data_IF_907451588478
#
_entry.id   IF_907451588478
#
_cell.length_a   1.000
_cell.length_b   1.000
_cell.length_c   1.000
_cell.angle_alpha   90.00
_cell.angle_beta   90.00
_cell.angle_gamma   90.00
#
_symmetry.space_group_name_H-M   'P 1'
#
loop_
_entity.id
_entity.type
_entity.pdbx_description
1 polymer ?
#
# COMPACT_ATOMS: atom_id res chain seq x y z
N UNK A 1 -29.09 -8.23 -27.78
CA UNK A 1 -28.92 -6.44 -28.42
C UNK A 1 -29.31 -5.83 -27.14
N UNK A 2 -27.57 -5.61 -26.45
CA UNK A 2 -27.48 -4.07 -25.40
C UNK A 2 -26.69 -3.07 -26.11
N UNK A 3 -27.62 -1.80 -26.33
CA UNK A 3 -26.98 -0.79 -26.36
C UNK A 3 -26.35 -0.01 -25.33
N UNK A 4 -25.03 -0.20 -25.51
CA UNK A 4 -24.78 1.08 -24.51
C UNK A 4 -25.03 2.10 -24.02
N UNK A 5 -25.63 2.43 -22.91
CA UNK A 5 -25.91 3.59 -23.07
C UNK A 5 -25.16 4.64 -21.91
N UNK A 6 -24.98 6.15 -22.23
CA UNK A 6 -24.35 7.15 -21.28
C UNK A 6 -25.33 6.97 -19.61
N UNK A 7 -24.96 6.65 -18.61
CA UNK A 7 -25.21 6.56 -17.14
C UNK A 7 -25.99 8.03 -17.12
N UNK A 8 -25.68 9.22 -17.67
CA UNK A 8 -25.99 10.50 -17.40
C UNK A 8 -26.61 10.81 -18.05
N UNK A 9 -27.05 10.58 -19.48
CA UNK A 9 -27.84 11.26 -20.46
C UNK A 9 -29.02 10.28 -20.89
N UNK A 10 -28.53 8.91 -20.80
CA UNK A 10 -29.21 7.64 -21.31
C UNK A 10 -29.33 7.73 -23.07
N UNK A 11 -28.52 8.04 -23.61
CA UNK A 11 -28.24 8.05 -25.08
C UNK A 11 -27.35 7.44 -24.98
N UNK A 12 -27.54 6.77 -26.59
CA UNK A 12 -26.75 5.46 -27.02
C UNK A 12 -25.37 5.75 -26.98
N UNK A 13 -24.16 5.48 -26.78
CA UNK A 13 -22.88 5.47 -26.77
C UNK A 13 -22.33 4.66 -27.92
N UNK A 14 -21.84 5.37 -28.91
CA UNK A 14 -20.67 5.10 -29.55
C UNK A 14 -19.20 4.87 -29.05
N UNK A 15 -18.85 3.69 -28.82
CA UNK A 15 -17.61 3.61 -28.91
C UNK A 15 -16.43 4.53 -29.61
N UNK A 16 -16.79 3.99 -31.05
CA UNK A 16 -15.60 4.67 -31.69
C UNK A 16 -15.51 6.47 -31.47
N UNK A 17 -16.28 6.74 -30.45
CA UNK A 17 -15.92 8.14 -30.49
C UNK A 17 -15.48 8.39 -28.85
N UNK A 18 -15.12 7.95 -28.59
CA UNK A 18 -14.75 7.79 -27.29
C UNK A 18 -13.18 7.92 -26.87
N UNK A 19 -12.67 8.86 -26.87
CA UNK A 19 -10.99 9.46 -27.00
C UNK A 19 -11.10 9.15 -25.43
N UNK A 20 -9.71 8.67 -24.97
CA UNK A 20 -9.17 9.34 -23.44
C UNK A 20 -8.77 10.88 -24.31
N UNK A 21 -9.21 11.95 -23.10
CA UNK A 21 -8.05 12.90 -22.38
C UNK A 21 -7.08 13.49 -21.72
N UNK A 22 -6.03 13.60 -22.76
CA UNK A 22 -4.72 13.19 -22.36
C UNK A 22 -4.73 15.03 -21.66
N UNK A 23 -5.16 15.86 -22.04
CA UNK A 23 -5.28 17.44 -20.80
C UNK A 23 -5.79 16.90 -19.93
N UNK A 24 -7.02 16.47 -19.49
CA UNK A 24 -7.54 15.76 -18.00
C UNK A 24 -6.80 15.22 -17.52
N UNK A 25 -6.39 14.38 -18.33
CA UNK A 25 -5.39 13.23 -17.80
C UNK A 25 -4.20 14.18 -17.06
N UNK A 26 -3.43 14.75 -17.83
CA UNK A 26 -2.33 15.53 -16.56
C UNK A 26 -2.84 16.30 -15.59
N UNK A 27 -4.17 17.22 -16.13
CA UNK A 27 -4.70 18.05 -14.83
C UNK A 27 -4.54 17.27 -13.71
N UNK A 28 -5.47 15.71 -13.66
CA UNK A 28 -5.97 14.75 -12.48
C UNK A 28 -4.52 14.49 -12.12
N UNK A 29 -3.57 14.00 -13.32
CA UNK A 29 -1.99 13.31 -12.40
C UNK A 29 -1.49 14.83 -12.08
N UNK A 30 -1.66 15.97 -11.66
CA UNK A 30 -1.19 17.08 -11.55
C UNK A 30 -1.27 17.68 -10.25
N UNK A 31 -2.97 17.25 -9.70
CA UNK A 31 -3.58 17.16 -8.95
C UNK A 31 -2.48 17.20 -7.28
N UNK A 32 -2.28 18.07 -6.88
CA UNK A 32 -1.80 18.12 -5.26
C UNK A 32 -2.53 17.00 -3.97
N UNK A 33 -2.53 15.85 -3.35
CA UNK A 33 -2.39 15.24 -2.63
C UNK A 33 -1.62 14.84 -1.44
N UNK A 34 -2.07 14.33 -0.49
CA UNK A 34 -1.50 13.86 0.79
C UNK A 34 -1.64 12.17 0.64
N UNK A 35 -0.17 11.23 1.21
CA UNK A 35 -0.14 10.05 1.31
C UNK A 35 -1.50 9.81 2.42
N UNK A 36 -1.98 8.66 1.87
CA UNK A 36 -3.09 8.20 2.52
C UNK A 36 -2.64 7.53 4.22
N UNK A 37 -1.48 7.53 4.31
CA UNK A 37 -0.98 6.85 5.52
C UNK A 37 -0.37 8.23 6.73
N UNK A 38 -0.95 9.81 6.03
CA UNK A 38 -0.86 10.97 6.65
C UNK A 38 -1.71 10.70 7.99
N UNK A 39 -2.15 10.32 8.33
CA UNK A 39 -2.95 10.24 9.84
C UNK A 39 -1.68 9.20 10.61
N UNK A 40 -1.24 8.17 10.59
CA UNK A 40 -0.20 7.32 10.92
C UNK A 40 1.34 8.06 11.08
N UNK A 41 1.81 9.38 10.14
CA UNK A 41 2.77 10.32 10.64
C UNK A 41 3.37 10.85 9.45
N UNK A 42 3.01 9.81 8.07
CA UNK A 42 3.65 10.46 6.99
C UNK A 42 3.12 11.99 6.51
N UNK A 43 4.35 12.48 6.27
CA UNK A 43 3.92 13.52 5.57
C UNK A 43 4.81 14.17 4.22
N UNK A 44 4.60 12.86 3.60
CA UNK A 44 4.75 13.87 2.08
C UNK A 44 3.21 14.04 1.48
N UNK A 45 3.28 15.06 0.93
CA UNK A 45 2.23 15.62 -0.34
C UNK A 45 3.20 15.95 -1.15
N UNK A 46 2.13 16.13 -2.74
CA UNK A 46 2.98 16.26 -4.44
C UNK A 46 1.75 15.63 -5.08
N UNK A 47 2.19 15.69 -6.40
CA UNK A 47 1.25 15.82 -7.06
C UNK A 47 1.00 14.20 -7.29
N UNK A 48 -0.59 14.10 -7.72
CA UNK A 48 -1.27 11.90 -7.91
C UNK A 48 0.03 11.19 -8.53
N UNK A 49 0.89 12.13 -9.64
CA UNK A 49 1.72 11.21 -10.72
C UNK A 49 2.75 10.45 -10.12
N UNK A 50 3.23 11.07 -8.38
CA UNK A 50 4.36 10.79 -8.29
C UNK A 50 3.77 10.30 -6.55
N UNK A 51 2.32 9.33 -6.24
CA UNK A 51 2.00 8.67 -5.32
C UNK A 51 2.92 7.43 -5.45
N UNK A 52 2.30 6.57 -6.90
CA UNK A 52 2.72 5.49 -6.41
C UNK A 52 4.23 5.22 -6.36
N UNK A 53 5.16 6.00 -7.05
CA UNK A 53 6.74 5.91 -6.55
C UNK A 53 6.71 6.03 -4.78
N UNK A 54 6.14 6.91 -4.43
CA UNK A 54 5.82 7.30 -2.84
C UNK A 54 5.28 6.30 -2.42
N UNK A 55 4.43 5.38 -2.64
CA UNK A 55 4.03 3.89 -1.83
C UNK A 55 5.08 3.42 -1.84
N UNK A 56 5.88 3.37 -3.03
CA UNK A 56 6.90 2.48 -2.83
C UNK A 56 8.50 2.19 -2.04
N UNK A 57 8.14 3.86 -1.21
CA UNK A 57 9.55 4.50 -0.22
C UNK A 57 8.73 4.52 1.12
N UNK A 58 7.46 4.72 1.04
CA UNK A 58 6.60 4.80 1.98
C UNK A 58 6.74 3.96 3.24
N UNK A 59 7.43 4.76 4.51
CA UNK A 59 8.22 3.81 5.51
C UNK A 59 6.85 3.72 6.32
N UNK A 60 5.23 4.07 6.40
CA UNK A 60 3.91 3.29 6.72
C UNK A 60 3.25 2.69 5.66
N UNK A 61 3.58 2.28 4.54
CA UNK A 61 3.24 1.50 3.41
C UNK A 61 3.36 0.60 3.97
N UNK A 62 2.60 -0.46 3.94
CA UNK A 62 2.09 -2.32 4.54
C UNK A 62 2.92 -3.39 3.49
N UNK A 63 4.08 -4.11 3.82
CA UNK A 63 4.28 -4.64 2.52
C UNK A 63 4.14 -6.36 3.20
N UNK A 64 4.36 -6.97 2.18
CA UNK A 64 4.53 -9.17 2.21
C UNK A 64 5.85 -8.68 2.61
N UNK A 65 6.62 -9.61 3.70
CA UNK A 65 7.12 -10.02 3.92
C UNK A 65 8.15 -11.17 2.92
N UNK A 66 9.62 -10.55 2.49
CA UNK A 66 10.00 -11.56 1.39
C UNK A 66 10.32 -12.65 1.01
N UNK A 67 10.44 -13.33 2.84
CA UNK A 67 10.38 -14.78 3.30
C UNK A 67 9.07 -15.33 2.95
N UNK A 68 8.14 -14.48 2.52
CA UNK A 68 6.63 -15.04 1.99
C UNK A 68 5.91 -15.85 3.06
N UNK A 69 6.31 -15.30 4.87
CA UNK A 69 5.81 -15.67 5.78
C UNK A 69 4.29 -15.01 5.90
N UNK A 70 3.35 -15.53 6.67
CA UNK A 70 2.07 -14.77 6.53
C UNK A 70 2.00 -13.39 7.58
N UNK A 71 2.84 -12.70 7.91
CA UNK A 71 2.72 -11.66 8.61
C UNK A 71 3.02 -10.46 7.33
N UNK A 72 2.04 -9.31 7.57
CA UNK A 72 2.29 -8.18 6.29
C UNK A 72 2.85 -6.95 7.44
N UNK A 73 3.74 -6.15 7.33
CA UNK A 73 4.06 -5.18 7.85
C UNK A 73 4.79 -4.41 7.60
N UNK A 74 4.75 -3.11 7.72
CA UNK A 74 5.49 -1.34 7.75
C UNK A 74 6.67 -1.81 7.16
N UNK A 75 6.61 -0.95 5.97
CA UNK A 75 8.43 -0.70 5.57
C UNK A 75 9.42 -0.55 6.30
N UNK A 76 8.99 0.24 7.74
CA UNK A 76 9.89 0.41 8.94
C UNK A 76 10.13 -0.47 9.76
N UNK A 77 9.10 -1.49 9.88
CA UNK A 77 9.42 -2.80 10.49
C UNK A 77 10.00 -3.87 10.12
N UNK A 78 10.07 -4.05 8.77
CA UNK A 78 10.69 -5.35 7.86
C UNK A 78 11.75 -5.52 8.33
N UNK A 79 12.46 -4.53 8.17
CA UNK A 79 14.37 -5.03 8.77
C UNK A 79 14.39 -5.77 10.20
N UNK A 80 13.50 -5.27 11.04
CA UNK A 80 13.51 -5.55 12.07
C UNK A 80 12.95 -6.83 12.03
N UNK A 81 11.84 -7.25 11.66
CA UNK A 81 11.10 -8.63 11.15
C UNK A 81 12.07 -9.60 10.69
N UNK A 82 12.83 -9.14 9.60
CA UNK A 82 13.49 -10.06 8.86
C UNK A 82 14.48 -10.75 9.51
N UNK A 83 15.04 -9.47 10.76
CA UNK A 83 16.59 -10.19 11.49
C UNK A 83 16.09 -10.66 12.68
N UNK A 84 14.98 -10.70 13.01
CA UNK A 84 14.67 -10.95 14.32
C UNK A 84 13.24 -11.98 14.38
N UNK A 85 12.07 -11.76 13.93
CA UNK A 85 10.89 -12.15 14.22
C UNK A 85 10.03 -13.21 12.86
N UNK A 86 11.36 -12.82 12.28
CA UNK A 86 10.69 -13.40 10.59
C UNK A 86 10.58 -15.18 10.82
N UNK A 87 9.26 -16.22 10.70
CA UNK A 87 10.12 -17.41 11.09
C UNK A 87 10.68 -17.89 10.30
N UNK A 88 10.45 -17.81 8.88
CA UNK A 88 10.46 -18.24 7.65
C UNK A 88 12.45 -17.63 7.39
N UNK A 89 12.69 -17.08 8.25
CA UNK A 89 14.09 -16.15 8.00
C UNK A 89 15.11 -17.74 7.82
N UNK A 90 16.47 -17.53 6.91
CA UNK A 90 16.94 -18.23 6.97
C UNK A 90 18.24 -18.01 7.73
N UNK A 91 17.97 -19.29 9.15
CA UNK A 91 19.32 -18.82 9.83
C UNK A 91 20.74 -19.42 9.36
N UNK A 92 21.45 -18.84 8.97
CA UNK A 92 22.42 -19.08 9.13
C UNK A 92 23.23 -19.86 10.13
N UNK A 93 23.26 -21.51 10.64
CA UNK A 93 24.04 -22.13 11.30
C UNK A 93 25.17 -21.23 11.65
N UNK A 94 24.57 -20.52 12.94
CA UNK A 94 25.83 -20.58 14.12
C UNK A 94 25.19 -20.94 15.18
N UNK A 95 25.91 -22.58 15.74
CA UNK A 95 25.43 -22.96 17.09
C UNK A 95 25.63 -21.92 18.19
N UNK A 96 25.00 -22.20 18.88
CA UNK A 96 24.68 -22.13 20.48
C UNK A 96 23.03 -21.27 20.81
N UNK A 97 22.84 -22.30 22.04
CA UNK A 97 21.12 -22.00 23.15
C UNK A 97 20.76 -20.99 23.02
N UNK A 98 19.64 -20.92 22.90
CA UNK A 98 18.65 -20.85 24.61
C UNK A 98 17.21 -20.11 24.13
N UNK A 99 16.08 -19.65 24.69
CA UNK A 99 14.71 -20.43 23.90
C UNK A 99 13.53 -18.68 24.13
N UNK A 100 12.63 -19.09 23.63
CA UNK A 100 11.84 -17.26 22.92
C UNK A 100 11.40 -16.59 23.74
N UNK A 101 11.01 -15.63 23.17
CA UNK A 101 10.11 -14.50 24.28
C UNK A 101 9.07 -14.21 23.33
N UNK A 102 7.61 -14.88 23.82
CA UNK A 102 6.76 -14.24 23.14
C UNK A 102 6.31 -12.78 23.23
N UNK A 103 6.03 -12.04 22.04
CA UNK A 103 5.91 -11.00 21.96
C UNK A 103 4.05 -10.86 22.05
N UNK A 104 3.57 -10.93 23.45
CA UNK A 104 1.92 -10.49 23.88
C UNK A 104 1.57 -9.21 22.55
N UNK A 105 0.36 -9.89 21.75
CA UNK A 105 -0.31 -8.86 21.11
C UNK A 105 -1.26 -7.84 22.18
N UNK A 106 -0.79 -6.51 22.06
CA UNK A 106 -1.73 -6.10 22.98
C UNK A 106 -3.32 -5.45 22.53
N UNK A 107 -4.07 -6.35 22.61
CA UNK A 107 -5.30 -5.80 21.85
C UNK A 107 -5.71 -4.39 22.97
N UNK A 108 -5.67 -3.29 21.51
CA UNK A 108 -6.42 -2.01 22.63
C UNK A 108 -7.89 -1.52 22.35
N UNK A 109 -8.74 -2.29 23.37
CA UNK A 109 -9.86 -2.31 23.11
C UNK A 109 -10.67 -1.04 23.52
N UNK A 110 -11.12 -0.39 22.06
CA UNK A 110 -11.60 0.85 22.41
C UNK A 110 -12.90 0.44 23.35
N UNK A 111 -13.07 1.82 23.84
CA UNK A 111 -14.72 1.63 24.75
C UNK A 111 -15.43 1.93 24.06
N UNK A 112 -16.54 1.90 24.09
CA UNK A 112 -17.73 2.04 23.02
C UNK A 112 -18.39 3.85 23.69
#
# INVERSE_FOLDING_TARGET
>A
EGVFKCPEDQLPLDYAKIYPDPELEVQVLGLPIRCIHSEEGCRWSGPLRHLQGHLNTCSFNVIPCPNRCPMKLSRRDLPAHLQHDCPKRRLKAMRVCAPRRVSTVRISVVPA
#
